data_IF_623316023816
#
_entry.id   IF_623316023816
#
_cell.length_a   1.000
_cell.length_b   1.000
_cell.length_c   1.000
_cell.angle_alpha   90.00
_cell.angle_beta   90.00
_cell.angle_gamma   90.00
#
_symmetry.space_group_name_H-M   'P 1'
#
loop_
_entity.id
_entity.type
_entity.pdbx_description
1 polymer ?
#
# COMPACT_ATOMS: atom_id res chain seq x y z
N UNK A 1 -55.12 17.12 28.01
CA UNK A 1 -53.61 17.81 28.49
C UNK A 1 -52.83 16.58 28.41
N UNK A 2 -52.27 16.73 27.02
CA UNK A 2 -51.30 15.73 26.91
C UNK A 2 -50.49 16.16 26.41
N UNK A 3 -48.85 15.98 26.28
CA UNK A 3 -48.06 17.08 26.55
C UNK A 3 -47.77 17.80 25.71
N UNK A 4 -47.01 18.88 25.23
CA UNK A 4 -46.42 19.63 24.47
C UNK A 4 -44.53 19.15 23.91
N UNK A 5 -44.37 18.27 24.86
CA UNK A 5 -43.26 17.42 24.77
C UNK A 5 -42.98 16.87 22.96
N UNK A 6 -43.99 16.32 23.15
CA UNK A 6 -44.21 15.02 21.69
C UNK A 6 -44.06 15.96 20.68
N UNK A 7 -44.38 17.01 20.13
CA UNK A 7 -44.55 18.53 19.16
C UNK A 7 -42.85 18.61 19.23
N UNK A 8 -42.17 18.44 20.24
CA UNK A 8 -40.71 18.94 20.16
C UNK A 8 -39.89 17.93 19.67
N UNK A 9 -39.97 16.96 20.39
CA UNK A 9 -39.41 15.67 19.67
C UNK A 9 -39.38 15.28 18.16
N UNK A 10 -40.95 15.59 17.48
CA UNK A 10 -41.51 15.47 16.08
C UNK A 10 -40.49 16.61 15.23
N UNK A 11 -40.52 17.56 15.85
CA UNK A 11 -39.75 18.35 15.27
C UNK A 11 -37.91 18.21 14.93
N UNK A 12 -37.70 17.83 16.26
CA UNK A 12 -35.98 17.88 16.13
C UNK A 12 -35.93 16.51 15.18
N UNK A 13 -36.36 15.49 14.68
CA UNK A 13 -36.48 14.56 14.19
C UNK A 13 -36.62 15.00 12.81
N UNK A 14 -37.37 15.73 12.17
CA UNK A 14 -37.61 16.85 11.35
C UNK A 14 -36.12 17.33 10.67
N UNK A 15 -35.39 17.87 11.54
CA UNK A 15 -34.08 18.85 11.48
C UNK A 15 -33.27 17.69 11.52
N UNK A 16 -33.07 16.48 11.82
CA UNK A 16 -31.85 15.52 11.82
C UNK A 16 -32.27 15.00 10.31
N UNK A 17 -33.78 14.68 10.03
CA UNK A 17 -33.71 13.85 8.73
C UNK A 17 -33.19 15.06 7.23
N UNK A 18 -33.20 16.25 7.51
CA UNK A 18 -32.91 17.74 6.62
C UNK A 18 -31.76 17.69 6.39
N UNK A 19 -30.55 17.35 7.53
CA UNK A 19 -28.92 17.04 7.70
C UNK A 19 -29.24 15.96 6.86
N UNK A 20 -29.31 14.95 6.93
CA UNK A 20 -29.32 13.52 6.55
C UNK A 20 -29.50 13.52 4.83
N UNK A 21 -30.00 14.75 4.26
CA UNK A 21 -30.57 14.65 3.07
C UNK A 21 -29.09 15.85 1.99
N UNK A 22 -28.99 16.39 2.73
CA UNK A 22 -27.61 17.19 2.34
C UNK A 22 -26.56 16.88 2.54
N UNK A 23 -26.27 15.29 2.33
CA UNK A 23 -25.35 15.53 1.68
C UNK A 23 -25.23 15.30 -0.08
N UNK A 24 -24.91 16.21 -1.05
CA UNK A 24 -24.89 16.38 -1.87
C UNK A 24 -23.53 15.59 -2.60
N UNK A 25 -23.49 14.97 -2.85
CA UNK A 25 -22.85 14.00 -4.31
C UNK A 25 -22.35 15.05 -4.98
N UNK A 26 -20.62 14.98 -4.01
CA UNK A 26 -19.77 15.75 -4.77
C UNK A 26 -19.28 15.63 -6.14
N UNK A 27 -20.40 15.24 -7.49
CA UNK A 27 -19.44 15.21 -8.40
C UNK A 27 -19.68 16.99 -9.46
N UNK A 28 -18.67 17.02 -9.10
CA UNK A 28 -18.08 18.29 -9.88
C UNK A 28 -16.42 18.36 -9.66
N UNK A 29 -15.69 17.42 -10.02
CA UNK A 29 -14.24 17.41 -10.76
C UNK A 29 -13.53 16.23 -11.64
N UNK A 30 -14.77 16.62 -12.37
CA UNK A 30 -14.18 15.67 -13.75
C UNK A 30 -13.79 16.70 -14.91
N UNK A 31 -12.51 16.88 -13.84
CA UNK A 31 -11.54 18.11 -15.03
C UNK A 31 -10.30 17.21 -15.24
N UNK A 32 -9.68 16.23 -16.55
CA UNK A 32 -8.83 16.31 -16.40
C UNK A 32 -7.19 17.05 -15.66
N UNK A 33 -6.57 16.44 -15.47
CA UNK A 33 -5.17 16.22 -15.03
C UNK A 33 -5.00 15.05 -14.70
N UNK A 34 -4.49 14.40 -15.82
CA UNK A 34 -3.77 14.60 -16.77
C UNK A 34 -2.57 14.48 -16.18
N UNK A 35 -2.18 14.12 -15.27
CA UNK A 35 -0.58 13.53 -15.06
C UNK A 35 -1.26 12.32 -14.45
N UNK A 36 -1.08 11.23 -15.78
CA UNK A 36 0.37 10.99 -16.48
C UNK A 36 1.35 11.46 -15.56
N UNK A 37 1.34 10.78 -14.28
CA UNK A 37 2.71 10.30 -13.31
C UNK A 37 2.95 9.31 -14.71
N UNK A 38 3.54 9.37 -15.92
CA UNK A 38 4.53 8.48 -16.37
C UNK A 38 4.65 7.42 -15.26
N UNK A 39 3.71 6.32 -15.99
CA UNK A 39 4.54 4.91 -15.98
C UNK A 39 5.67 4.84 -15.26
N UNK A 40 5.73 4.79 -14.17
CA UNK A 40 6.73 3.68 -13.72
C UNK A 40 5.91 2.52 -13.45
N UNK A 41 6.03 1.98 -14.90
CA UNK A 41 4.94 0.49 -15.45
C UNK A 41 5.87 -0.78 -14.47
N UNK A 42 4.84 -1.70 -13.78
CA UNK A 42 5.74 -2.45 -13.29
C UNK A 42 6.71 -2.99 -13.59
N UNK A 43 7.75 -2.63 -14.88
CA UNK A 43 9.50 -2.87 -15.24
C UNK A 43 10.02 -1.67 -14.01
N UNK A 44 9.18 -0.95 -13.82
CA UNK A 44 10.06 -0.18 -12.84
C UNK A 44 10.30 -0.57 -11.66
N UNK A 45 8.66 -0.73 -11.37
CA UNK A 45 8.39 -0.95 -9.59
C UNK A 45 9.35 -2.59 -9.52
N UNK A 46 9.55 -3.33 -10.09
CA UNK A 46 10.26 -4.86 -10.53
C UNK A 46 11.32 -3.81 -10.11
N UNK A 47 11.94 -3.76 -10.89
CA UNK A 47 13.27 -2.99 -11.15
C UNK A 47 13.40 -2.52 -9.96
N UNK A 48 13.41 -1.18 -9.29
CA UNK A 48 13.22 -0.83 -8.17
C UNK A 48 13.15 -1.69 -6.77
N UNK A 49 12.08 -2.49 -6.88
CA UNK A 49 12.01 -3.83 -5.68
C UNK A 49 13.61 -4.74 -5.90
N UNK A 50 13.62 -5.00 -7.22
CA UNK A 50 15.45 -5.81 -7.32
C UNK A 50 16.57 -4.85 -6.46
N UNK A 51 16.06 -3.84 -7.22
CA UNK A 51 17.92 -3.35 -6.06
C UNK A 51 17.25 -2.85 -4.87
N UNK A 52 15.97 -2.87 -4.33
CA UNK A 52 15.93 -2.56 -3.20
C UNK A 52 16.32 -4.26 -2.33
N UNK A 53 16.20 -5.49 -2.78
CA UNK A 53 16.34 -6.70 -2.45
C UNK A 53 18.09 -6.78 -2.42
N UNK A 54 18.72 -6.29 -3.77
CA UNK A 54 20.05 -6.68 -3.59
C UNK A 54 20.99 -5.62 -2.66
N UNK A 55 20.08 -4.29 -2.62
CA UNK A 55 20.83 -3.06 -1.41
C UNK A 55 20.76 -4.20 0.37
N UNK A 56 19.56 -4.48 0.47
CA UNK A 56 19.27 -5.09 1.55
C UNK A 56 20.15 -6.77 1.79
N UNK A 57 20.44 -7.81 0.76
CA UNK A 57 21.40 -8.41 0.48
C UNK A 57 23.31 -8.01 1.07
N UNK A 58 23.29 -7.02 0.40
CA UNK A 58 24.64 -6.07 0.49
C UNK A 58 24.94 -5.68 1.72
N UNK A 59 23.65 -5.07 2.38
CA UNK A 59 23.49 -4.31 3.67
C UNK A 59 23.98 -5.58 4.98
N UNK A 60 23.37 -6.48 4.24
CA UNK A 60 23.49 -7.88 5.24
C UNK A 60 24.62 -8.78 5.15
N UNK A 61 25.29 -8.63 4.05
CA UNK A 61 26.49 -9.12 3.93
C UNK A 61 27.75 -7.90 4.90
N UNK A 62 27.29 -6.87 4.81
CA UNK A 62 28.76 -5.76 5.75
C UNK A 62 28.07 -6.08 6.74
N UNK A 63 27.35 -6.06 7.24
CA UNK A 63 27.29 -5.85 8.82
C UNK A 63 27.66 -7.37 8.91
N UNK A 64 27.97 -8.86 8.33
CA UNK A 64 28.31 -9.95 8.86
C UNK A 64 29.71 -10.01 8.78
N UNK A 65 29.99 -9.51 8.00
CA UNK A 65 31.37 -8.95 7.41
C UNK A 65 32.16 -8.25 8.77
N UNK A 66 31.60 -7.21 9.19
CA UNK A 66 31.66 -6.39 9.92
C UNK A 66 31.84 -6.87 11.61
N UNK A 67 30.66 -7.98 11.58
CA UNK A 67 31.01 -8.63 12.98
C UNK A 67 32.02 -9.25 12.83
N UNK A 68 32.00 -10.45 11.65
CA UNK A 68 33.35 -10.90 11.96
C UNK A 68 34.51 -10.69 12.17
N UNK A 69 34.77 -9.27 11.57
CA UNK A 69 36.11 -8.91 12.04
C UNK A 69 36.08 -7.93 13.13
N UNK A 70 35.24 -7.94 14.02
CA UNK A 70 35.03 -7.41 15.34
C UNK A 70 34.98 -6.10 15.50
N UNK A 71 34.00 -5.19 14.43
CA UNK A 71 33.72 -4.33 14.64
C UNK A 71 31.99 -4.10 15.26
N UNK A 72 32.02 -2.97 15.50
CA UNK A 72 30.66 -2.06 16.34
C UNK A 72 29.42 -2.93 15.68
N UNK A 73 29.36 -3.96 14.87
CA UNK A 73 27.74 -4.32 14.61
C UNK A 73 27.89 -5.79 15.45
N UNK A 74 26.10 -5.42 16.07
CA UNK A 74 26.18 -6.87 17.13
C UNK A 74 25.66 -8.38 16.47
N UNK A 75 25.63 -9.14 16.73
CA UNK A 75 25.29 -10.70 15.65
C UNK A 75 23.94 -10.57 15.90
N UNK A 76 23.13 -9.68 16.66
CA UNK A 76 22.11 -9.96 16.99
C UNK A 76 21.28 -8.98 15.74
N UNK A 77 22.36 -7.67 15.04
CA UNK A 77 21.71 -6.88 14.09
C UNK A 77 22.14 -7.40 12.47
N UNK A 78 23.34 -8.01 12.51
CA UNK A 78 23.51 -9.17 11.53
C UNK A 78 22.44 -9.79 11.37
N UNK A 79 22.18 -10.65 11.51
CA UNK A 79 20.78 -11.77 11.94
C UNK A 79 19.36 -11.21 11.55
N UNK A 80 19.12 -9.84 12.31
CA UNK A 80 17.84 -9.15 11.68
C UNK A 80 18.33 -8.84 10.20
N UNK A 81 19.48 -8.19 9.81
CA UNK A 81 19.38 -7.71 8.40
C UNK A 81 19.63 -9.09 7.70
N UNK A 82 20.11 -9.85 7.66
CA UNK A 82 19.80 -11.41 6.99
C UNK A 82 18.31 -11.86 6.58
N UNK A 83 17.58 -11.56 8.23
CA UNK A 83 16.01 -11.95 8.16
C UNK A 83 15.36 -11.20 7.21
N UNK A 84 15.62 -9.46 6.98
CA UNK A 84 15.25 -8.90 6.41
C UNK A 84 15.60 -8.87 5.30
N UNK A 85 16.37 -9.39 4.74
CA UNK A 85 16.89 -9.59 3.23
C UNK A 85 16.02 -10.60 2.52
N UNK A 86 15.74 -11.79 3.40
CA UNK A 86 15.09 -13.22 3.24
C UNK A 86 13.75 -13.20 3.05
N UNK A 87 12.99 -12.22 3.56
CA UNK A 87 11.34 -11.79 3.99
C UNK A 87 11.29 -11.15 2.66
N UNK A 88 12.02 -9.56 2.50
CA UNK A 88 12.05 -9.10 1.05
C UNK A 88 12.31 -10.18 -0.06
N UNK A 89 13.09 -10.64 -0.02
CA UNK A 89 13.61 -11.78 -1.27
C UNK A 89 12.37 -12.77 -1.76
N UNK A 90 11.85 -13.33 -0.67
CA UNK A 90 10.23 -13.70 -0.61
C UNK A 90 9.14 -13.49 -1.50
N UNK A 91 8.92 -11.89 -1.03
CA UNK A 91 7.98 -11.16 -1.04
C UNK A 91 8.00 -10.68 -2.55
N UNK A 92 9.41 -10.51 -3.26
CA UNK A 92 9.28 -9.84 -4.63
C UNK A 92 9.14 -11.07 -5.87
N UNK A 93 9.57 -12.78 -4.57
CA UNK A 93 9.79 -13.46 -5.70
C UNK A 93 7.89 -13.78 -6.29
N UNK A 94 7.17 -13.43 -5.02
CA UNK A 94 5.88 -14.03 -5.04
C UNK A 94 5.05 -13.04 -5.72
N UNK A 95 5.28 -11.72 -5.56
CA UNK A 95 4.90 -10.41 -6.85
C UNK A 95 5.48 -10.88 -8.29
N UNK A 96 6.52 -11.57 -8.74
CA UNK A 96 6.86 -11.80 -9.81
C UNK A 96 6.06 -13.15 -10.40
N UNK A 97 5.64 -13.87 -9.56
CA UNK A 97 4.81 -14.77 -10.24
C UNK A 97 3.27 -14.46 -10.37
N UNK A 98 2.96 -13.67 -9.73
CA UNK A 98 1.49 -13.15 -9.58
C UNK A 98 1.38 -12.18 -10.62
N UNK A 99 2.30 -11.42 -10.80
CA UNK A 99 2.48 -10.70 -12.29
C UNK A 99 2.20 -11.40 -13.60
N UNK A 100 3.69 -12.27 -13.17
CA UNK A 100 3.02 -13.50 -14.76
C UNK A 100 1.58 -13.91 -14.77
N UNK A 101 0.59 -14.31 -13.53
CA UNK A 101 0.15 -15.03 -13.87
C UNK A 101 -1.18 -13.37 -14.39
N UNK A 102 -1.15 -12.73 -14.06
CA UNK A 102 -1.88 -11.30 -14.30
C UNK A 102 -1.88 -10.97 -15.91
N UNK A 103 -0.32 -11.00 -16.59
CA UNK A 103 -0.07 -10.91 -17.60
C UNK A 103 -0.74 -12.07 -18.33
N UNK A 104 -0.72 -13.25 -17.89
CA UNK A 104 -0.89 -14.81 -18.96
C UNK A 104 -2.83 -14.31 -18.87
N UNK A 105 -3.46 -13.83 -18.00
CA UNK A 105 -4.27 -13.83 -17.66
C UNK A 105 -5.38 -12.67 -18.52
N UNK A 106 -4.64 -11.38 -18.74
CA UNK A 106 -5.10 -10.54 -19.66
C UNK A 106 -4.92 -10.82 -20.96
N UNK A 107 -3.85 -11.71 -21.33
CA UNK A 107 -3.43 -12.38 -23.00
C UNK A 107 -4.93 -13.45 -23.02
N UNK A 108 -5.05 -14.30 -22.15
CA UNK A 108 -6.40 -15.30 -22.15
C UNK A 108 -7.64 -14.50 -22.63
N UNK A 109 -8.08 -13.50 -22.60
CA UNK A 109 -9.39 -12.88 -22.16
C UNK A 109 -9.64 -12.20 -23.60
N UNK A 110 -8.24 -11.65 -24.43
CA UNK A 110 -8.03 -10.82 -25.75
C UNK A 110 -8.18 -11.90 -27.00
N UNK A 111 -8.27 -13.00 -26.76
CA UNK A 111 -8.13 -13.99 -28.18
C UNK A 111 -9.77 -14.96 -28.11
#
# INVERSE_FOLDING_TARGET
MADPSIQQVLAQMRTLASQAQRTPSNEAAATATGTASSSQGFQGMLTDALRSVNDLQQTASQKSDTFLRGGNVSLAEAMVAGQKSRVAFTAVKETRTQLLDAYRQISRMQV
#
